data_IF_594483300430
#
_entry.id   IF_594483300430
#
_cell.length_a   1.000
_cell.length_b   1.000
_cell.length_c   1.000
_cell.angle_alpha   90.00
_cell.angle_beta   90.00
_cell.angle_gamma   90.00
#
_symmetry.space_group_name_H-M   'P 1'
#
loop_
_entity.id
_entity.type
_entity.pdbx_description
1 polymer ?
#
# COMPACT_ATOMS: atom_id res chain seq x y z
N UNK A 1 -1.02 -34.83 2.79
CA UNK A 1 -2.71 -34.65 2.76
C UNK A 1 -2.93 -33.16 1.74
N UNK A 2 -2.29 -32.20 2.02
CA UNK A 2 -2.75 -30.80 1.00
C UNK A 2 -2.71 -30.84 -0.03
N UNK A 3 -2.41 -31.87 -1.18
CA UNK A 3 -2.76 -32.15 -2.43
C UNK A 3 -4.11 -32.93 -2.73
N UNK A 4 -4.05 -34.27 -1.86
CA UNK A 4 -5.29 -34.70 -2.16
C UNK A 4 -6.59 -34.14 -2.10
N UNK A 5 -7.35 -34.51 -2.87
CA UNK A 5 -8.74 -34.49 -3.29
C UNK A 5 -9.55 -34.18 -2.08
N UNK A 6 -9.26 -35.44 -1.23
CA UNK A 6 -9.79 -36.17 0.39
C UNK A 6 -9.67 -34.93 1.12
N UNK A 7 -8.94 -34.33 1.28
CA UNK A 7 -8.76 -33.10 2.55
C UNK A 7 -9.53 -31.34 2.15
N UNK A 8 -9.76 -31.44 0.19
CA UNK A 8 -10.33 -30.46 0.42
C UNK A 8 -9.81 -29.30 0.14
N UNK A 9 -8.76 -29.11 0.96
CA UNK A 9 -8.05 -27.92 0.72
C UNK A 9 -7.28 -27.60 -0.70
N UNK A 10 -6.83 -28.22 -1.70
CA UNK A 10 -6.69 -28.01 -2.96
C UNK A 10 -7.82 -27.31 -3.67
N UNK A 11 -9.16 -27.65 -3.12
CA UNK A 11 -10.11 -27.07 -3.80
C UNK A 11 -10.17 -25.29 -3.61
N UNK A 12 -9.83 -24.88 -2.01
CA UNK A 12 -9.91 -23.83 -1.64
C UNK A 12 -8.79 -23.16 -2.11
N UNK A 13 -7.33 -23.43 -2.23
CA UNK A 13 -6.17 -22.76 -3.27
C UNK A 13 -6.38 -22.35 -4.98
N UNK A 14 -7.60 -23.35 -4.80
CA UNK A 14 -8.02 -23.45 -6.47
C UNK A 14 -8.89 -22.18 -6.65
N UNK A 15 -9.82 -22.08 -6.05
CA UNK A 15 -10.92 -21.20 -5.72
C UNK A 15 -10.29 -20.00 -5.49
N UNK A 16 -9.67 -19.58 -4.58
CA UNK A 16 -8.50 -18.63 -4.25
C UNK A 16 -7.74 -17.97 -4.88
N UNK A 17 -7.10 -18.34 -6.07
CA UNK A 17 -6.92 -17.69 -7.29
C UNK A 17 -7.47 -16.52 -8.34
N UNK A 18 -8.27 -16.75 -8.29
CA UNK A 18 -9.41 -15.66 -9.30
C UNK A 18 -9.57 -14.59 -8.85
N UNK A 19 -10.17 -14.14 -7.19
CA UNK A 19 -9.83 -13.28 -6.77
C UNK A 19 -8.64 -12.21 -6.51
N UNK A 20 -7.43 -12.68 -7.14
CA UNK A 20 -6.47 -11.61 -7.23
C UNK A 20 -6.28 -11.20 -9.04
N UNK A 21 -7.78 -11.73 -9.53
CA UNK A 21 -7.61 -10.92 -11.20
C UNK A 21 -8.98 -10.30 -11.08
N UNK A 22 -10.21 -10.88 -10.27
CA UNK A 22 -11.25 -10.58 -10.57
C UNK A 22 -11.56 -9.53 -9.42
N UNK A 23 -12.75 -8.78 -10.23
CA UNK A 23 -12.63 -6.90 -8.98
C UNK A 23 -11.58 -5.88 -9.44
N UNK A 24 -10.84 -6.23 -10.41
CA UNK A 24 -9.53 -5.41 -10.75
C UNK A 24 -8.50 -6.45 -10.48
N UNK A 25 -7.29 -6.54 -11.27
CA UNK A 25 -6.52 -7.12 -11.30
C UNK A 25 -5.37 -6.41 -10.14
N UNK A 26 -4.97 -7.19 -9.23
CA UNK A 26 -4.32 -6.70 -8.13
C UNK A 26 -3.42 -5.59 -8.67
N UNK A 27 -2.50 -5.65 -9.87
CA UNK A 27 -1.49 -4.65 -10.01
C UNK A 27 -1.93 -3.30 -10.50
N UNK A 28 -3.57 -3.40 -10.86
CA UNK A 28 -4.17 -2.19 -11.67
C UNK A 28 -4.91 -1.52 -10.04
N UNK A 29 -5.06 -2.13 -9.14
CA UNK A 29 -5.78 -1.44 -7.71
C UNK A 29 -4.57 -1.15 -7.03
N UNK A 30 -3.05 -1.58 -7.27
CA UNK A 30 -2.43 -0.54 -6.12
C UNK A 30 -1.87 0.46 -7.05
N UNK A 31 -2.17 0.29 -8.63
CA UNK A 31 -1.97 1.93 -8.82
C UNK A 31 -2.95 3.01 -9.06
N UNK A 32 -4.00 2.44 -8.37
CA UNK A 32 -5.16 2.90 -8.47
C UNK A 32 -4.91 4.09 -6.85
N UNK A 33 -4.71 2.88 -5.89
CA UNK A 33 -4.37 3.02 -4.67
C UNK A 33 -3.25 4.59 -4.42
N UNK A 34 -1.93 4.10 -5.51
CA UNK A 34 -1.34 5.25 -4.95
C UNK A 34 -1.04 6.19 -5.62
N UNK A 35 -2.11 6.24 -7.37
CA UNK A 35 -2.46 7.74 -7.85
C UNK A 35 -3.50 8.59 -7.30
N UNK A 36 -4.77 7.88 -6.79
CA UNK A 36 -5.58 8.66 -5.77
C UNK A 36 -4.96 9.24 -4.57
N UNK A 37 -4.23 8.43 -3.90
CA UNK A 37 -3.30 9.23 -2.86
C UNK A 37 -2.83 10.76 -3.25
N UNK A 38 -1.95 10.31 -4.24
CA UNK A 38 -1.47 11.36 -4.88
C UNK A 38 -1.90 12.59 -5.77
N UNK A 39 -2.77 12.24 -6.02
CA UNK A 39 -3.92 13.37 -6.21
C UNK A 39 -4.64 14.30 -5.66
N UNK A 40 -5.23 13.56 -3.76
CA UNK A 40 -5.37 14.51 -3.05
C UNK A 40 -4.33 15.13 -2.51
N UNK A 41 -3.13 14.62 -2.30
CA UNK A 41 -1.76 15.28 -2.14
C UNK A 41 -1.60 16.29 -2.76
N UNK A 42 -1.70 16.33 -3.93
CA UNK A 42 -1.09 17.69 -5.19
C UNK A 42 -2.41 18.98 -5.13
N UNK A 43 -3.79 18.45 -4.85
CA UNK A 43 -4.42 19.69 -4.43
C UNK A 43 -4.46 19.60 -3.35
N UNK A 44 -3.65 19.42 -1.73
CA UNK A 44 -3.47 20.00 -1.08
C UNK A 44 -2.48 20.94 -1.40
N UNK A 45 -1.18 20.03 -1.50
CA UNK A 45 -0.24 21.04 -1.93
C UNK A 45 -0.26 22.18 -2.94
N UNK A 46 -1.09 22.59 -3.55
CA UNK A 46 -1.69 23.41 -4.47
C UNK A 46 -2.29 24.28 -4.26
N UNK A 47 -3.25 23.94 -2.90
CA UNK A 47 -3.85 24.88 -2.00
C UNK A 47 -2.86 25.59 -1.27
N UNK A 48 -2.01 24.76 -0.51
CA UNK A 48 -0.98 25.21 0.30
C UNK A 48 0.32 26.21 -0.17
N UNK A 49 0.95 25.87 -1.79
CA UNK A 49 1.41 26.74 -2.72
C UNK A 49 0.59 28.20 -2.96
N UNK A 50 -0.71 28.18 -3.24
CA UNK A 50 -1.60 29.20 -3.58
C UNK A 50 -1.21 30.16 -2.23
N UNK A 51 -1.10 29.56 -1.02
CA UNK A 51 -0.86 30.88 0.05
C UNK A 51 0.33 30.96 -0.09
N UNK A 52 1.67 30.06 0.08
CA UNK A 52 3.29 30.18 -0.09
C UNK A 52 3.67 31.21 -1.02
N UNK A 53 2.80 31.16 -2.19
CA UNK A 53 3.22 31.90 -3.56
C UNK A 53 3.70 33.59 -3.00
N UNK A 54 3.68 33.83 -1.50
CA UNK A 54 4.35 35.21 -0.89
C UNK A 54 5.52 34.67 -0.65
N UNK A 55 6.21 33.66 -0.85
CA UNK A 55 7.91 33.77 -0.34
C UNK A 55 8.35 32.70 -1.64
N UNK A 56 9.68 33.00 -1.86
CA UNK A 56 10.31 32.12 -2.84
C UNK A 56 11.29 30.76 -2.45
N UNK A 57 10.39 29.93 -2.53
CA UNK A 57 10.05 28.72 -2.03
C UNK A 57 10.21 27.45 -3.10
N UNK A 58 10.28 28.21 -4.10
CA UNK A 58 10.46 27.42 -5.91
C UNK A 58 11.86 26.47 -6.35
N UNK A 59 12.87 27.40 -5.37
CA UNK A 59 14.12 26.44 -5.80
C UNK A 59 14.84 25.78 -4.69
N UNK A 60 13.81 25.64 -4.00
CA UNK A 60 14.48 24.89 -2.70
C UNK A 60 13.84 22.90 -2.30
N UNK A 61 12.85 23.02 -3.62
CA UNK A 61 12.15 21.83 -4.02
C UNK A 61 13.02 20.91 -4.79
N UNK A 62 13.95 21.29 -5.61
CA UNK A 62 14.31 20.55 -6.81
C UNK A 62 15.99 19.54 -6.01
N UNK A 63 16.56 20.61 -4.71
CA UNK A 63 17.82 19.95 -4.34
C UNK A 63 17.18 18.80 -3.28
N UNK A 64 15.74 18.72 -2.93
CA UNK A 64 15.57 17.62 -1.78
C UNK A 64 15.47 16.26 -2.72
N UNK A 65 14.77 16.11 -3.80
CA UNK A 65 14.36 14.80 -4.81
C UNK A 65 15.35 14.65 -5.76
N UNK A 66 16.78 13.89 -4.96
CA UNK A 66 17.85 13.43 -6.06
C UNK A 66 17.34 12.46 -6.78
N UNK A 67 16.83 12.41 -8.23
CA UNK A 67 16.70 11.49 -8.78
C UNK A 67 17.65 10.35 -9.35
N UNK A 68 17.11 9.47 -8.36
CA UNK A 68 18.43 7.76 -8.08
C UNK A 68 17.50 7.43 -9.48
N UNK A 69 18.73 7.01 -10.52
CA UNK A 69 18.25 5.99 -11.50
C UNK A 69 18.47 4.35 -11.06
N UNK A 70 17.74 4.15 -10.80
CA UNK A 70 17.76 2.85 -10.96
C UNK A 70 17.44 1.88 -12.37
N UNK A 71 18.36 1.26 -12.74
CA UNK A 71 18.12 0.70 -13.89
C UNK A 71 17.39 -0.72 -14.28
N UNK A 72 16.28 -0.38 -14.97
CA UNK A 72 15.81 -1.65 -15.20
C UNK A 72 16.05 -1.91 -16.91
N UNK A 73 16.26 -3.28 -17.07
CA UNK A 73 16.65 -3.35 -18.56
C UNK A 73 15.07 -3.71 -19.07
N UNK A 74 14.87 -2.82 -19.95
CA UNK A 74 13.35 -2.30 -20.54
C UNK A 74 14.00 -1.76 -21.65
N UNK A 75 13.15 -2.19 -22.77
CA UNK A 75 13.11 -1.27 -23.96
C UNK A 75 13.24 0.17 -23.57
N UNK A 76 14.30 1.00 -24.61
CA UNK A 76 14.31 2.25 -23.86
C UNK A 76 12.97 3.19 -23.74
N UNK A 77 11.97 2.67 -24.47
CA UNK A 77 10.77 3.50 -25.42
C UNK A 77 9.85 3.22 -24.21
N UNK A 78 10.23 2.01 -23.20
CA UNK A 78 9.38 2.08 -21.91
C UNK A 78 9.76 2.06 -20.75
N UNK A 79 11.25 2.48 -20.83
CA UNK A 79 11.47 2.52 -19.34
C UNK A 79 11.09 3.49 -18.42
N UNK A 80 10.68 4.65 -18.89
CA UNK A 80 10.17 5.82 -18.52
C UNK A 80 8.76 5.18 -17.72
N UNK A 81 8.01 4.65 -18.41
CA UNK A 81 6.44 3.93 -18.00
C UNK A 81 6.73 2.73 -16.91
N UNK A 82 7.79 2.21 -16.94
CA UNK A 82 8.09 0.66 -16.10
C UNK A 82 8.53 1.46 -14.78
N UNK A 83 9.36 2.62 -14.94
CA UNK A 83 10.06 3.10 -13.56
C UNK A 83 8.72 4.07 -12.53
N UNK A 84 8.13 4.95 -13.62
CA UNK A 84 6.79 5.43 -12.51
C UNK A 84 6.00 4.13 -12.28
N UNK A 85 5.59 2.84 -13.21
CA UNK A 85 4.88 2.20 -12.13
C UNK A 85 5.41 1.20 -10.93
N UNK A 86 6.81 0.98 -10.84
CA UNK A 86 7.66 0.67 -9.89
C UNK A 86 7.54 1.68 -8.74
N UNK A 87 7.83 2.96 -9.01
CA UNK A 87 7.40 3.66 -7.86
C UNK A 87 6.21 3.71 -6.95
N UNK A 88 5.08 3.78 -7.98
CA UNK A 88 3.58 4.12 -7.54
C UNK A 88 3.17 2.38 -6.49
N UNK A 89 3.68 1.06 -7.31
CA UNK A 89 3.74 -0.16 -6.76
C UNK A 89 4.11 0.18 -5.36
N UNK A 90 5.54 0.07 -4.80
CA UNK A 90 5.87 0.36 -3.87
C UNK A 90 5.04 1.43 -2.80
N UNK A 91 5.05 3.08 -3.21
CA UNK A 91 3.95 3.28 -2.97
C UNK A 91 2.29 2.71 -2.34
N UNK A 92 1.80 2.10 -3.13
CA UNK A 92 0.81 1.27 -2.67
C UNK A 92 1.03 0.37 -1.55
N UNK A 93 1.64 -0.60 -1.97
CA UNK A 93 2.29 -1.53 -1.07
C UNK A 93 2.61 -1.31 0.27
N UNK A 94 3.20 -0.10 1.01
CA UNK A 94 3.38 0.57 1.88
C UNK A 94 2.17 0.95 2.54
N UNK A 95 1.01 2.04 1.54
CA UNK A 95 -0.02 2.12 2.38
C UNK A 95 -0.95 1.07 2.57
N UNK A 96 -0.75 -0.24 2.07
CA UNK A 96 -1.56 -0.99 2.23
C UNK A 96 -1.34 -1.77 3.98
N UNK A 97 -0.23 -2.18 4.04
CA UNK A 97 0.85 -1.99 5.53
C UNK A 97 0.54 -1.30 6.40
N UNK A 98 0.38 0.28 6.02
CA UNK A 98 -0.15 1.40 6.85
C UNK A 98 -1.61 1.16 7.57
N UNK A 99 -2.38 0.96 6.62
CA UNK A 99 -3.85 0.78 6.32
C UNK A 99 -4.48 -0.72 7.65
N UNK A 100 -3.56 -1.83 7.54
CA UNK A 100 -3.86 -2.95 7.83
C UNK A 100 -3.48 -2.74 9.09
N UNK A 101 -2.35 -2.76 9.34
CA UNK A 101 -1.07 -2.01 11.01
C UNK A 101 -2.33 -1.26 11.92
N UNK A 102 -2.66 -0.13 10.85
CA UNK A 102 -4.31 0.66 11.91
C UNK A 102 -5.13 -0.05 11.89
N UNK A 103 -5.57 -0.99 11.08
CA UNK A 103 -7.05 -1.68 11.58
C UNK A 103 -7.17 -2.76 12.41
N UNK A 104 -5.92 -3.42 12.42
CA UNK A 104 -5.83 -4.21 13.69
C UNK A 104 -5.47 -3.36 14.98
N UNK A 105 -4.47 -2.43 15.25
CA UNK A 105 -4.26 -1.38 16.39
C UNK A 105 -5.83 -1.04 17.07
N UNK A 106 -6.42 -0.46 15.79
CA UNK A 106 -7.92 0.23 16.45
C UNK A 106 -9.26 -0.86 16.58
N UNK A 107 -8.75 -2.43 16.39
CA UNK A 107 -9.59 -3.43 16.51
C UNK A 107 -9.03 -4.23 17.95
N UNK A 108 -7.87 -3.79 18.76
CA UNK A 108 -7.10 -4.18 19.41
C UNK A 108 -7.95 -3.11 21.13
N UNK A 109 -7.32 -1.63 20.29
CA UNK A 109 -7.80 -0.70 20.90
C UNK A 109 -9.26 -0.93 21.39
N UNK A 110 -9.85 -0.92 20.45
CA UNK A 110 -11.74 -1.54 20.77
C UNK A 110 -12.10 -2.51 21.88
N UNK A 111 -11.38 -3.27 21.42
CA UNK A 111 -11.50 -5.15 22.62
C UNK A 111 -10.87 -4.11 23.69
N UNK A 112 -9.63 -3.74 23.74
CA UNK A 112 -9.57 -3.19 25.43
C UNK A 112 -10.67 -2.70 25.78
N UNK A 113 -10.94 -1.44 25.10
CA UNK A 113 -12.35 -0.91 25.60
C UNK A 113 -13.55 -1.28 26.51
N UNK A 114 -13.84 -2.26 25.67
CA UNK A 114 -14.84 -3.46 26.06
C UNK A 114 -14.64 -4.15 26.39
N UNK A 115 -13.60 -4.81 27.25
CA UNK A 115 -13.14 -5.85 28.06
C UNK A 115 -13.66 -6.98 27.89
N UNK A 116 -13.15 -7.54 26.36
CA UNK A 116 -13.58 -8.86 25.89
C UNK A 116 -12.43 -9.78 27.02
N UNK A 117 -12.90 -10.94 26.45
CA UNK A 117 -12.06 -12.17 27.75
C UNK A 117 -11.10 -12.22 26.12
N UNK A 118 -11.42 -12.27 24.61
CA UNK A 118 -10.41 -12.48 23.57
C UNK A 118 -9.33 -11.47 23.46
N UNK A 119 -8.88 -10.11 24.88
CA UNK A 119 -8.23 -9.20 23.97
C UNK A 119 -6.60 -9.60 23.99
N UNK A 120 -6.68 -10.99 25.03
CA UNK A 120 -5.42 -10.88 25.26
C UNK A 120 -4.45 -11.78 23.89
N UNK A 121 -5.39 -12.85 22.87
CA UNK A 121 -5.21 -13.27 21.82
C UNK A 121 -5.21 -12.35 20.92
N UNK A 122 -5.79 -11.01 20.90
CA UNK A 122 -6.01 -10.38 19.60
C UNK A 122 -4.78 -9.36 20.02
N UNK A 123 -4.51 -8.76 21.21
CA UNK A 123 -3.17 -8.00 21.37
C UNK A 123 -1.63 -9.05 20.53
N UNK A 124 -1.63 -10.36 21.06
CA UNK A 124 -0.53 -10.77 20.51
C UNK A 124 -0.81 -11.04 18.97
N UNK A 125 -1.78 -11.11 19.11
CA UNK A 125 -1.84 -11.33 16.75
C UNK A 125 -1.20 -9.71 16.21
N UNK A 126 -1.55 -8.80 17.33
CA UNK A 126 -0.98 -7.16 16.87
C UNK A 126 0.24 -6.70 16.99
N UNK A 127 1.05 -7.30 18.21
CA UNK A 127 2.36 -7.68 18.29
C UNK A 127 3.38 -8.30 17.50
N UNK A 128 2.57 -9.55 17.08
CA UNK A 128 3.79 -10.42 15.77
C UNK A 128 3.56 -9.61 14.73
N UNK A 129 2.04 -8.88 14.63
CA UNK A 129 1.79 -8.30 12.73
C UNK A 129 2.31 -7.47 12.21
N UNK A 130 2.25 -6.17 13.63
CA UNK A 130 3.22 -4.91 13.59
C UNK A 130 4.74 -5.21 13.05
N UNK A 131 5.19 -6.30 13.92
CA UNK A 131 7.06 -6.79 13.88
C UNK A 131 7.63 -7.39 12.50
N UNK A 132 6.61 -7.75 11.71
CA UNK A 132 7.01 -8.60 10.25
C UNK A 132 7.32 -7.43 9.62
#
# INVERSE_FOLDING_TARGET
>A
MGYMRECGLERVMRDLRIFRIFEGANDVLRLFIALTGMQYLGKHMEYNMKKLRAGNIGVLFESIFPRNKFDFNVHPSLADAAKRQWELVRLADAAIDIYSTAAVLSRCSRAAALQQSAFDCERKLAELYTKQ
#
